data_IF_500295612955
#
_entry.id   IF_500295612955
#
_cell.length_a   1.000
_cell.length_b   1.000
_cell.length_c   1.000
_cell.angle_alpha   90.00
_cell.angle_beta   90.00
_cell.angle_gamma   90.00
#
_symmetry.space_group_name_H-M   'P 1'
#
loop_
_entity.id
_entity.type
_entity.pdbx_description
1 polymer ?
#
# COMPACT_ATOMS: atom_id res chain seq x y z
N UNK A 1 -1.58 -33.18 -18.10
CA UNK A 1 -1.49 -31.49 -18.15
C UNK A 1 -2.91 -31.15 -17.90
N UNK A 2 -3.88 -32.17 -18.51
CA UNK A 2 -5.16 -31.73 -18.45
C UNK A 2 -5.88 -31.88 -17.01
N UNK A 3 -5.43 -32.83 -16.34
CA UNK A 3 -5.83 -33.02 -14.84
C UNK A 3 -5.60 -31.84 -13.87
N UNK A 4 -4.38 -31.30 -14.24
CA UNK A 4 -4.37 -30.19 -13.35
C UNK A 4 -4.81 -28.73 -13.49
N UNK A 5 -5.64 -28.42 -14.57
CA UNK A 5 -6.54 -27.22 -15.02
C UNK A 5 -7.80 -27.26 -14.41
N UNK A 6 -8.48 -28.63 -14.25
CA UNK A 6 -9.26 -29.51 -14.26
C UNK A 6 -9.88 -29.21 -12.61
N UNK A 7 -8.78 -29.47 -11.64
CA UNK A 7 -8.40 -29.05 -10.22
C UNK A 7 -8.71 -27.80 -9.59
N UNK A 8 -8.23 -26.93 -10.32
CA UNK A 8 -7.85 -25.12 -10.30
C UNK A 8 -9.53 -24.99 -10.43
N UNK A 9 -10.19 -25.31 -11.70
CA UNK A 9 -11.57 -25.40 -12.24
C UNK A 9 -12.16 -25.27 -11.53
N UNK A 10 -12.09 -26.59 -10.51
CA UNK A 10 -13.11 -26.96 -9.67
C UNK A 10 -13.28 -26.81 -8.40
N UNK A 11 -12.17 -26.07 -7.77
CA UNK A 11 -12.05 -25.21 -6.77
C UNK A 11 -12.08 -23.58 -6.87
N UNK A 12 -12.13 -23.19 -8.49
CA UNK A 12 -12.87 -21.87 -8.48
C UNK A 12 -14.06 -22.29 -8.20
N UNK A 13 -15.35 -23.14 -8.99
CA UNK A 13 -16.10 -22.67 -9.14
C UNK A 13 -17.02 -23.79 -7.82
N UNK A 14 -16.02 -24.42 -7.07
CA UNK A 14 -16.62 -24.82 -6.08
C UNK A 14 -16.68 -23.49 -4.54
N UNK A 15 -15.30 -22.53 -4.78
CA UNK A 15 -15.39 -21.54 -3.74
C UNK A 15 -16.36 -20.49 -4.25
N UNK A 16 -16.37 -20.30 -5.34
CA UNK A 16 -17.57 -19.13 -6.36
C UNK A 16 -18.66 -19.82 -6.21
N UNK A 17 -18.87 -21.43 -6.06
CA UNK A 17 -20.58 -22.14 -5.89
C UNK A 17 -20.91 -21.74 -4.24
N UNK A 18 -19.62 -21.49 -3.42
CA UNK A 18 -19.90 -21.53 -2.15
C UNK A 18 -20.48 -19.98 -1.70
N UNK A 19 -19.65 -19.25 -2.05
CA UNK A 19 -19.75 -17.73 -2.29
C UNK A 19 -20.95 -17.21 -3.15
N UNK A 20 -21.35 -17.84 -3.68
CA UNK A 20 -22.87 -17.98 -4.86
C UNK A 20 -23.91 -18.35 -3.88
N UNK A 21 -24.30 -19.55 -3.42
CA UNK A 21 -25.07 -20.35 -3.06
C UNK A 21 -25.25 -19.69 -1.86
N UNK A 22 -24.50 -19.31 -0.53
CA UNK A 22 -24.19 -18.99 0.59
C UNK A 22 -24.85 -17.69 0.70
N UNK A 23 -24.05 -16.59 0.05
CA UNK A 23 -24.05 -15.63 -0.03
C UNK A 23 -24.13 -14.18 -1.02
N UNK A 24 -24.76 -14.86 -1.88
CA UNK A 24 -25.29 -13.93 -3.12
C UNK A 24 -24.12 -13.15 -3.68
N UNK A 25 -24.10 -12.72 -5.15
CA UNK A 25 -23.13 -11.88 -5.74
C UNK A 25 -22.98 -10.67 -5.36
N UNK A 26 -21.84 -10.22 -5.06
CA UNK A 26 -21.23 -8.26 -4.57
C UNK A 26 -20.53 -8.52 -3.59
N UNK A 27 -21.23 -9.03 -2.17
CA UNK A 27 -20.70 -9.10 -0.88
C UNK A 27 -19.32 -9.49 -0.61
N UNK A 28 -18.71 -8.48 -0.19
CA UNK A 28 -17.01 -8.47 0.41
C UNK A 28 -16.98 -9.32 1.34
N UNK A 29 -18.04 -9.14 2.46
CA UNK A 29 -17.75 -10.09 3.80
C UNK A 29 -17.37 -11.19 3.49
N UNK A 30 -17.71 -12.29 2.65
CA UNK A 30 -17.73 -13.55 2.58
C UNK A 30 -16.12 -14.07 2.08
N UNK A 31 -15.85 -12.90 1.28
CA UNK A 31 -14.13 -12.88 1.07
C UNK A 31 -13.70 -12.63 2.00
N UNK A 32 -13.23 -11.69 2.56
CA UNK A 32 -12.87 -11.52 3.95
C UNK A 32 -12.95 -12.76 4.91
N UNK A 33 -13.67 -13.10 5.02
CA UNK A 33 -14.00 -14.14 6.62
C UNK A 33 -13.51 -15.88 5.47
N UNK A 34 -13.55 -15.74 4.41
CA UNK A 34 -12.74 -16.96 3.49
C UNK A 34 -11.01 -16.88 4.06
N UNK A 35 -10.65 -15.54 3.40
CA UNK A 35 -9.50 -14.96 3.32
C UNK A 35 -9.19 -15.00 4.79
N UNK A 36 -9.72 -14.83 5.93
CA UNK A 36 -9.36 -15.04 7.23
C UNK A 36 -9.18 -16.32 7.62
N UNK A 37 -9.88 -16.74 7.13
CA UNK A 37 -10.25 -18.76 7.51
C UNK A 37 -8.73 -19.39 6.92
N UNK A 38 -8.20 -18.98 5.77
CA UNK A 38 -6.92 -19.81 4.72
C UNK A 38 -5.57 -19.40 5.90
N UNK A 39 -5.57 -17.92 6.03
CA UNK A 39 -4.32 -16.90 5.88
C UNK A 39 -3.79 -16.62 7.54
N UNK A 40 -5.19 -16.57 8.69
CA UNK A 40 -5.54 -16.35 9.93
C UNK A 40 -5.18 -14.68 10.11
N UNK A 41 -5.40 -13.72 9.04
CA UNK A 41 -5.40 -12.35 8.98
C UNK A 41 -6.30 -11.80 8.46
N UNK A 42 -6.71 -10.94 9.15
CA UNK A 42 -7.97 -10.12 8.86
C UNK A 42 -7.38 -8.67 7.64
N UNK A 43 -8.04 -9.47 6.15
CA UNK A 43 -7.35 -8.86 5.13
C UNK A 43 -7.30 -7.54 5.05
N UNK A 44 -8.68 -6.74 5.19
CA UNK A 44 -8.89 -5.13 5.18
C UNK A 44 -7.67 -4.73 6.35
N UNK A 45 -7.89 -4.88 7.30
CA UNK A 45 -7.29 -4.21 8.59
C UNK A 45 -5.54 -4.43 8.72
N UNK A 46 -5.32 -5.20 8.19
CA UNK A 46 -4.04 -5.79 7.72
C UNK A 46 -3.71 -4.69 7.03
N UNK A 47 -3.97 -4.84 5.65
CA UNK A 47 -3.88 -4.02 4.52
C UNK A 47 -3.91 -2.94 4.52
N UNK A 48 -4.62 -2.25 4.96
CA UNK A 48 -5.23 -1.07 4.99
C UNK A 48 -3.51 0.08 6.11
N UNK A 49 -3.80 -0.99 7.25
CA UNK A 49 -2.47 -0.53 8.30
C UNK A 49 -1.46 -0.70 7.82
N UNK A 50 -0.78 -1.62 7.00
CA UNK A 50 0.65 -1.48 6.15
C UNK A 50 0.40 -0.57 5.53
N UNK A 51 -0.42 -0.63 4.51
CA UNK A 51 -0.37 0.32 3.65
C UNK A 51 -0.47 1.71 3.47
N UNK A 52 -0.82 2.20 5.32
CA UNK A 52 -0.81 3.76 5.36
C UNK A 52 -0.12 3.81 6.17
N UNK A 53 0.76 3.34 6.74
CA UNK A 53 1.86 3.38 7.66
C UNK A 53 3.27 3.40 6.64
N UNK A 54 3.14 2.80 5.28
CA UNK A 54 4.57 2.85 4.41
C UNK A 54 3.67 3.59 3.25
N UNK A 55 2.94 4.68 3.37
CA UNK A 55 2.22 6.02 2.18
C UNK A 55 2.94 7.11 2.53
N UNK A 56 3.56 7.67 3.50
CA UNK A 56 4.26 8.54 3.32
C UNK A 56 5.78 8.39 2.84
N UNK A 57 6.25 7.54 2.84
CA UNK A 57 7.53 6.56 2.96
C UNK A 57 7.42 6.52 1.07
N UNK A 58 6.55 5.90 0.97
CA UNK A 58 6.57 5.38 -0.61
C UNK A 58 5.99 6.35 -1.70
N UNK A 59 5.52 7.41 -0.96
CA UNK A 59 5.17 9.09 -2.33
C UNK A 59 6.51 9.43 -1.70
N UNK A 60 7.53 9.27 -1.06
CA UNK A 60 8.68 10.37 -0.97
C UNK A 60 9.68 9.53 -1.88
N UNK A 61 9.78 8.14 -2.20
CA UNK A 61 10.23 7.62 -2.73
C UNK A 61 10.28 7.16 -4.58
N UNK A 62 8.61 7.52 -4.65
CA UNK A 62 8.43 7.73 -5.88
C UNK A 62 8.10 9.14 -6.69
N UNK A 63 8.58 9.80 -5.28
CA UNK A 63 9.13 11.27 -6.20
C UNK A 63 10.35 11.21 -6.38
N UNK A 64 10.99 10.92 -5.66
CA UNK A 64 12.51 10.70 -5.64
C UNK A 64 12.84 10.04 -7.13
N UNK A 65 12.22 9.16 -7.84
CA UNK A 65 12.01 8.27 -8.49
C UNK A 65 11.70 9.26 -9.61
N UNK A 66 10.75 10.14 -9.49
CA UNK A 66 10.27 10.76 -10.77
C UNK A 66 10.99 11.86 -11.50
N UNK A 67 12.14 12.48 -10.10
CA UNK A 67 12.71 13.44 -10.90
C UNK A 67 14.31 12.68 -11.58
N UNK A 68 14.21 11.27 -11.88
CA UNK A 68 15.03 10.90 -13.01
C UNK A 68 14.78 11.23 -14.12
N UNK A 69 15.20 10.60 -15.38
CA UNK A 69 15.29 10.33 -16.14
C UNK A 69 14.45 8.93 -16.53
N UNK A 70 14.05 8.60 -17.38
CA UNK A 70 13.40 7.13 -18.56
C UNK A 70 11.94 6.97 -17.74
N UNK A 71 11.34 6.41 -18.42
CA UNK A 71 10.09 6.13 -19.07
C UNK A 71 9.49 5.35 -17.55
N UNK A 72 9.80 5.15 -16.45
CA UNK A 72 9.55 4.62 -15.00
C UNK A 72 8.91 6.01 -14.61
N UNK A 73 10.11 6.94 -15.02
CA UNK A 73 9.86 8.05 -13.99
C UNK A 73 8.97 9.45 -14.67
N UNK A 74 8.70 9.63 -15.71
CA UNK A 74 7.86 9.96 -16.50
C UNK A 74 6.98 9.23 -16.37
N UNK A 75 5.92 8.53 -16.06
CA UNK A 75 4.95 7.82 -15.66
C UNK A 75 4.66 8.29 -14.00
N UNK A 76 5.94 8.14 -13.19
CA UNK A 76 5.57 8.20 -11.91
C UNK A 76 5.15 10.30 -11.70
N UNK A 77 5.98 11.17 -12.80
CA UNK A 77 5.74 12.50 -13.11
C UNK A 77 4.55 12.65 -13.37
N UNK A 78 4.36 11.77 -13.90
CA UNK A 78 2.65 12.36 -14.86
C UNK A 78 1.37 12.13 -13.35
N UNK A 79 1.40 10.91 -13.00
CA UNK A 79 0.62 10.80 -12.00
C UNK A 79 0.93 11.57 -10.86
N UNK A 80 2.14 12.37 -10.20
CA UNK A 80 2.45 12.96 -9.02
C UNK A 80 1.72 14.22 -9.69
N UNK A 81 2.23 14.74 -10.73
CA UNK A 81 1.09 16.13 -11.22
C UNK A 81 0.07 16.14 -11.02
N UNK A 82 -0.81 15.19 -11.50
CA UNK A 82 -2.38 14.51 -11.49
C UNK A 82 -3.00 14.69 -9.96
N UNK A 83 -2.14 13.67 -9.14
CA UNK A 83 -1.79 14.12 -7.32
C UNK A 83 -1.86 15.71 -7.00
N UNK A 84 -0.89 16.20 -7.52
CA UNK A 84 -0.85 17.33 -6.70
C UNK A 84 -1.75 18.63 -7.01
N UNK A 85 -2.42 18.32 -8.18
CA UNK A 85 -3.67 18.89 -8.75
C UNK A 85 -4.93 19.08 -8.01
N UNK A 86 -5.14 17.67 -7.13
CA UNK A 86 -6.42 17.16 -6.03
C UNK A 86 -6.48 18.38 -4.78
N UNK A 87 -7.79 18.93 -5.24
CA UNK A 87 -7.71 20.11 -4.12
C UNK A 87 -8.40 19.28 -2.34
N UNK A 88 -8.97 18.01 -2.88
CA UNK A 88 -8.67 17.47 -1.35
C UNK A 88 -8.34 16.01 -1.31
N UNK A 89 -7.38 15.87 -0.65
CA UNK A 89 -6.77 14.66 -0.45
C UNK A 89 -6.83 13.62 0.71
N UNK A 90 -7.83 12.89 0.44
CA UNK A 90 -8.19 11.94 1.36
C UNK A 90 -7.67 10.85 1.85
N UNK A 91 -8.32 9.75 2.87
CA UNK A 91 -7.32 8.86 3.11
C UNK A 91 -7.17 7.84 1.21
N UNK A 92 -8.77 8.04 0.73
CA UNK A 92 -8.55 6.82 -0.41
C UNK A 92 -7.67 7.64 -1.60
N UNK A 93 -7.46 8.41 -2.36
CA UNK A 93 -6.70 9.15 -2.87
C UNK A 93 -5.07 8.88 -2.58
N UNK A 94 -4.80 8.93 -1.15
CA UNK A 94 -3.91 8.57 -1.18
C UNK A 94 -3.27 7.01 -1.20
N UNK A 95 -3.86 6.30 -0.80
CA UNK A 95 -4.07 4.56 -1.11
C UNK A 95 -3.79 4.20 -2.33
N UNK A 96 -4.87 5.00 -3.32
CA UNK A 96 -5.16 4.92 -4.26
C UNK A 96 -3.46 5.16 -5.87
N UNK A 97 -3.07 6.55 -4.82
CA UNK A 97 -2.01 7.08 -6.02
C UNK A 97 -1.31 5.89 -5.28
N UNK A 98 -0.36 5.52 -4.39
CA UNK A 98 0.23 4.98 -4.10
C UNK A 98 0.20 3.13 -4.78
N UNK A 99 -1.02 2.54 -4.88
CA UNK A 99 -1.15 1.41 -5.81
C UNK A 99 -1.23 1.76 -7.63
N UNK A 100 -1.11 2.44 -7.92
CA UNK A 100 -1.03 3.05 -9.02
C UNK A 100 0.28 3.40 -9.57
N UNK A 101 0.77 3.67 -8.66
CA UNK A 101 2.08 4.33 -8.63
C UNK A 101 3.53 2.69 -8.36
N UNK A 102 2.67 1.97 -7.60
CA UNK A 102 3.95 1.05 -7.05
C UNK A 102 4.37 0.01 -8.78
N UNK A 103 3.62 -0.16 -10.02
CA UNK A 103 3.76 -0.86 -10.91
C UNK A 103 4.87 -0.12 -11.49
N UNK A 104 4.83 1.13 -11.73
CA UNK A 104 5.99 1.92 -12.45
C UNK A 104 6.99 2.26 -11.70
N UNK A 105 6.90 2.23 -10.62
CA UNK A 105 8.06 2.45 -10.13
C UNK A 105 8.88 0.91 -9.80
N UNK A 106 8.48 -0.16 -9.35
CA UNK A 106 9.00 -1.89 -10.06
C UNK A 106 9.47 -2.10 -11.54
N UNK A 107 9.41 -1.07 -12.26
CA UNK A 107 9.16 -1.00 -13.76
C UNK A 107 8.42 -2.29 -14.09
N UNK A 108 7.30 -1.83 -13.92
CA UNK A 108 6.06 -3.42 -14.52
C UNK A 108 4.59 -2.36 -15.15
N UNK A 109 4.91 -3.37 -15.78
CA UNK A 109 3.63 -2.58 -16.82
C UNK A 109 1.75 -2.59 -16.27
N UNK A 110 0.79 -1.72 -16.30
CA UNK A 110 -0.22 -1.73 -15.05
C UNK A 110 -1.05 -1.79 -16.44
N UNK A 111 -0.98 -1.73 -17.89
CA UNK A 111 -1.59 -1.54 -18.91
C UNK A 111 -2.78 -1.95 -19.02
N UNK A 112 -2.73 -3.67 -19.04
CA UNK A 112 -3.53 -4.91 -19.24
C UNK A 112 -4.45 -5.18 -17.80
N UNK A 113 -4.02 -4.47 -16.70
CA UNK A 113 -4.45 -4.88 -15.27
C UNK A 113 -5.90 -3.75 -15.17
N UNK A 114 -4.86 -2.60 -15.32
CA UNK A 114 -5.98 -1.14 -14.83
C UNK A 114 -6.61 -0.57 -16.40
N UNK A 115 -8.13 -1.10 -16.53
CA UNK A 115 -9.19 -0.99 -17.71
C UNK A 115 -10.22 -0.07 -17.36
N UNK A 116 -9.27 0.89 -18.37
CA UNK A 116 -10.29 2.55 -18.28
C UNK A 116 -11.38 1.98 -19.38
N UNK A 117 -12.96 1.80 -19.03
CA UNK A 117 -14.07 1.96 -19.59
C UNK A 117 -14.30 3.46 -20.00
N UNK A 118 -14.55 3.83 -21.18
CA UNK A 118 -15.46 4.75 -21.44
C UNK A 118 -17.00 4.65 -21.90
N UNK A 119 -17.68 4.82 -21.13
CA UNK A 119 -19.02 4.44 -21.29
C UNK A 119 -19.65 5.30 -22.20
N UNK A 120 -19.08 7.01 -22.65
CA UNK A 120 -19.14 7.43 -24.14
C UNK A 120 -18.86 7.15 -25.49
N UNK A 121 -17.62 5.89 -25.35
CA UNK A 121 -17.27 5.18 -26.59
C UNK A 121 -17.94 4.10 -26.72
N UNK A 122 -18.09 3.22 -25.98
CA UNK A 122 -18.99 2.07 -26.32
C UNK A 122 -20.07 1.55 -24.70
N UNK A 123 -21.26 0.90 -25.23
CA UNK A 123 -21.86 0.91 -24.22
C UNK A 123 -21.51 -0.63 -23.14
N UNK A 124 -20.50 -1.30 -23.61
CA UNK A 124 -20.14 -2.40 -22.81
C UNK A 124 -18.61 -2.24 -22.79
N UNK A 125 -18.13 -2.87 -21.54
CA UNK A 125 -16.56 -2.75 -21.72
C UNK A 125 -15.60 -3.76 -22.30
N UNK A 126 -14.70 -3.47 -23.10
CA UNK A 126 -13.87 -4.75 -23.72
C UNK A 126 -12.86 -5.08 -22.55
N UNK A 127 -13.19 -6.39 -22.02
CA UNK A 127 -12.98 -6.94 -20.87
C UNK A 127 -12.35 -8.55 -21.35
N UNK A 128 -12.22 -8.50 -23.02
CA UNK A 128 -11.91 -9.64 -23.49
C UNK A 128 -9.95 -10.03 -22.64
N UNK A 129 -10.10 -11.14 -22.71
CA UNK A 129 -8.65 -11.44 -22.71
C UNK A 129 -7.97 -10.89 -21.64
N UNK A 130 -8.44 -10.86 -20.25
CA UNK A 130 -8.00 -10.28 -19.49
C UNK A 130 -8.29 -11.09 -18.08
N UNK A 131 -7.01 -11.90 -17.73
CA UNK A 131 -7.38 -13.17 -16.81
C UNK A 131 -7.43 -12.26 -15.15
N UNK A 132 -7.10 -11.19 -14.88
CA UNK A 132 -7.06 -10.63 -13.49
C UNK A 132 -7.20 -8.81 -13.67
N UNK A 133 -8.08 -8.00 -13.73
CA UNK A 133 -7.88 -7.14 -13.61
C UNK A 133 -8.74 -5.93 -12.77
N UNK A 134 -8.56 -4.58 -13.05
CA UNK A 134 -9.34 -3.73 -12.70
C UNK A 134 -10.35 -2.68 -13.42
N UNK A 135 -11.72 -3.52 -13.22
CA UNK A 135 -12.37 -2.05 -14.40
C UNK A 135 -13.00 -0.60 -14.14
N UNK A 136 -12.24 0.94 -14.73
CA UNK A 136 -12.23 1.86 -14.17
C UNK A 136 -13.63 2.76 -15.14
N UNK A 137 -14.27 2.91 -14.25
CA UNK A 137 -14.98 4.11 -15.22
C UNK A 137 -15.34 5.52 -15.05
N UNK A 138 -15.42 6.15 -15.64
CA UNK A 138 -15.42 7.94 -15.24
C UNK A 138 -16.50 8.62 -16.38
N UNK A 139 -17.39 9.17 -15.58
CA UNK A 139 -18.33 10.07 -16.39
C UNK A 139 -18.44 10.60 -16.68
N UNK A 140 -16.78 11.66 -16.32
CA UNK A 140 -16.14 12.64 -16.33
C UNK A 140 -14.64 12.72 -16.68
N UNK A 141 -14.37 13.36 -17.83
CA UNK A 141 -13.10 13.43 -18.16
C UNK A 141 -12.57 14.66 -17.62
N UNK A 142 -12.32 14.31 -15.95
CA UNK A 142 -11.49 15.14 -14.96
C UNK A 142 -10.32 14.13 -14.44
N UNK A 143 -9.18 14.79 -14.21
CA UNK A 143 -7.95 14.83 -13.42
C UNK A 143 -8.10 14.60 -12.05
N UNK A 144 -9.77 14.80 -11.27
CA UNK A 144 -10.07 14.36 -10.20
C UNK A 144 -10.89 12.72 -10.26
N UNK A 145 -11.01 12.45 -11.01
CA UNK A 145 -11.71 11.46 -11.30
C UNK A 145 -10.48 10.17 -11.68
N UNK A 146 -8.97 10.25 -11.42
CA UNK A 146 -7.87 9.32 -12.05
C UNK A 146 -7.85 8.51 -10.81
N UNK A 147 -7.84 9.50 -9.51
CA UNK A 147 -7.51 8.51 -8.32
C UNK A 147 -8.92 7.81 -7.74
N UNK A 148 -9.91 8.45 -7.54
CA UNK A 148 -11.68 8.20 -7.52
C UNK A 148 -12.60 8.31 -8.96
N UNK A 149 -12.43 6.86 -9.65
CA UNK A 149 -12.92 6.31 -10.73
C UNK A 149 -14.43 5.88 -9.54
N UNK A 150 -15.59 6.80 -10.47
CA UNK A 150 -17.08 6.56 -10.19
C UNK A 150 -17.34 5.29 -10.35
N UNK A 151 -16.75 3.94 -11.27
CA UNK A 151 -17.12 2.65 -11.18
C UNK A 151 -15.69 2.22 -11.06
N UNK A 152 -15.69 1.05 -10.28
CA UNK A 152 -14.86 0.51 -9.49
C UNK A 152 -14.98 -1.28 -10.01
N UNK A 153 -14.48 -2.16 -10.82
CA UNK A 153 -14.65 -3.52 -10.30
C UNK A 153 -13.72 -4.14 -10.84
N UNK A 154 -13.89 -5.51 -10.18
CA UNK A 154 -12.86 -6.84 -10.10
C UNK A 154 -13.00 -7.44 -11.27
N UNK A 155 -12.41 -7.61 -12.18
CA UNK A 155 -12.49 -8.87 -13.48
C UNK A 155 -11.46 -10.37 -13.08
N UNK A 156 -12.00 -11.23 -13.18
CA UNK A 156 -11.83 -12.66 -13.42
C UNK A 156 -12.15 -13.09 -14.61
N UNK A 157 -10.62 -13.90 -14.94
CA UNK A 157 -11.20 -14.83 -16.59
C UNK A 157 -12.69 -13.92 -17.33
N UNK A 158 -12.30 -12.67 -17.26
CA UNK A 158 -13.33 -11.92 -18.55
C UNK A 158 -14.57 -12.02 -17.90
N UNK A 159 -14.81 -12.11 -16.46
CA UNK A 159 -16.13 -11.48 -16.08
C UNK A 159 -15.72 -10.26 -14.65
N UNK A 160 -16.95 -9.45 -14.54
CA UNK A 160 -17.02 -8.71 -13.44
C UNK A 160 -17.93 -9.57 -12.09
N UNK A 161 -16.82 -9.70 -11.18
CA UNK A 161 -17.23 -10.37 -10.10
C UNK A 161 -18.04 -9.49 -9.22
N UNK A 162 -17.25 -8.27 -8.65
CA UNK A 162 -17.63 -7.63 -7.26
C UNK A 162 -17.33 -6.08 -8.01
N UNK A 163 -17.71 -5.48 -7.83
CA UNK A 163 -17.78 -3.62 -7.81
C UNK A 163 -17.56 -2.97 -6.05
N UNK A 164 -16.69 -2.41 -6.27
CA UNK A 164 -16.19 -1.49 -5.19
C UNK A 164 -16.18 0.24 -4.87
N UNK A 165 -16.14 0.30 -4.12
CA UNK A 165 -16.51 1.55 -4.03
C UNK A 165 -14.52 2.59 -3.87
N UNK A 166 -13.71 1.50 -4.07
CA UNK A 166 -12.89 2.68 -3.94
C UNK A 166 -11.72 1.51 -4.77
N UNK A 167 -11.00 2.25 -5.28
CA UNK A 167 -9.95 1.38 -5.69
C UNK A 167 -8.85 0.37 -4.95
N UNK A 168 -8.70 0.64 -3.78
CA UNK A 168 -7.56 0.16 -2.76
C UNK A 168 -8.44 -1.10 -2.40
N UNK A 169 -9.83 -0.93 -1.95
CA UNK A 169 -10.66 -1.95 -1.79
C UNK A 169 -10.83 -2.89 -3.09
N UNK A 170 -11.09 -2.65 -3.69
CA UNK A 170 -10.88 -3.44 -5.47
C UNK A 170 -9.91 -4.19 -5.56
N UNK A 171 -8.46 -3.63 -5.18
CA UNK A 171 -7.49 -4.42 -5.24
C UNK A 171 -7.11 -5.30 -4.14
N UNK A 172 -7.26 -4.83 -2.87
CA UNK A 172 -7.12 -5.49 -1.85
C UNK A 172 -8.46 -7.31 -2.37
N UNK A 173 -9.30 -6.84 -2.62
CA UNK A 173 -10.16 -7.81 -3.08
C UNK A 173 -10.23 -8.72 -4.13
N UNK A 174 -9.40 -8.27 -5.10
CA UNK A 174 -9.17 -8.93 -6.04
C UNK A 174 -7.57 -10.06 -5.78
N UNK A 175 -6.83 -9.17 -4.94
CA UNK A 175 -5.44 -9.68 -4.49
C UNK A 175 -6.06 -11.28 -3.08
N UNK A 176 -7.28 -11.06 -2.78
CA UNK A 176 -7.93 -12.16 -1.85
C UNK A 176 -8.18 -13.30 -2.32
N UNK A 177 -9.08 -13.03 -3.57
CA UNK A 177 -9.60 -14.06 -4.31
C UNK A 177 -8.40 -14.18 -5.25
N UNK A 178 -7.34 -14.01 -5.26
CA UNK A 178 -6.20 -14.73 -6.12
C UNK A 178 -5.77 -15.53 -5.70
N UNK A 179 -5.32 -15.31 -4.35
CA UNK A 179 -4.78 -16.03 -3.01
C UNK A 179 -5.70 -17.27 -2.74
N UNK A 180 -6.94 -17.55 -2.54
CA UNK A 180 -7.87 -17.74 -1.63
C UNK A 180 -7.86 -19.31 -3.49
N UNK A 181 -8.25 -18.16 -3.79
CA UNK A 181 -8.39 -19.63 -5.72
C UNK A 181 -7.32 -19.97 -5.92
N UNK A 182 -6.07 -20.08 -5.13
CA UNK A 182 -5.02 -20.35 -6.04
C UNK A 182 -4.68 -20.12 -7.60
N UNK A 183 -4.90 -18.74 -7.94
CA UNK A 183 -5.12 -18.03 -9.16
C UNK A 183 -3.51 -17.54 -9.52
N UNK A 184 -3.11 -18.01 -10.49
CA UNK A 184 -1.66 -17.17 -11.33
C UNK A 184 -1.40 -15.90 -10.61
N UNK A 185 -0.68 -14.64 -10.67
CA UNK A 185 -0.50 -13.61 -10.26
C UNK A 185 -0.28 -13.11 -11.67
N UNK A 186 -0.57 -11.94 -12.48
CA UNK A 186 -0.69 -11.23 -13.52
C UNK A 186 1.11 -11.44 -13.62
N UNK A 187 1.27 -12.08 -15.06
CA UNK A 187 3.17 -11.62 -14.90
C UNK A 187 3.21 -10.47 -15.14
N UNK A 188 2.56 -9.52 -15.73
CA UNK A 188 3.52 -7.97 -15.91
C UNK A 188 3.65 -7.22 -14.41
N UNK A 189 2.92 -7.74 -13.02
CA UNK A 189 2.54 -7.15 -11.88
C UNK A 189 2.87 -8.35 -10.73
N UNK A 190 4.15 -8.95 -10.91
CA UNK A 190 4.63 -10.24 -10.08
C UNK A 190 5.69 -9.48 -9.02
N UNK A 191 5.93 -8.68 -9.18
CA UNK A 191 6.80 -7.53 -7.97
C UNK A 191 5.87 -6.88 -7.17
N UNK A 192 4.85 -6.03 -7.65
CA UNK A 192 3.42 -5.45 -7.18
C UNK A 192 3.02 -6.55 -6.23
N UNK A 193 2.79 -7.72 -6.98
CA UNK A 193 2.01 -8.50 -5.71
C UNK A 193 2.38 -9.12 -4.75
N UNK A 194 4.21 -9.91 -5.33
CA UNK A 194 4.84 -10.37 -4.52
C UNK A 194 5.07 -9.18 -2.78
N UNK A 195 5.44 -7.89 -3.49
CA UNK A 195 5.25 -7.04 -2.17
C UNK A 195 4.30 -6.59 -1.45
N UNK A 196 3.18 -6.86 -2.28
CA UNK A 196 1.75 -6.71 -1.55
C UNK A 196 1.66 -8.00 -0.21
N UNK A 197 1.92 -9.39 -0.90
CA UNK A 197 1.74 -10.59 -0.26
C UNK A 197 2.99 -10.71 0.95
N UNK A 198 3.67 -10.10 0.32
CA UNK A 198 5.06 -10.85 1.66
C UNK A 198 5.73 -9.88 2.78
N UNK A 199 5.09 -8.37 1.81
CA UNK A 199 5.87 -7.15 2.74
C UNK A 199 4.35 -6.42 3.67
N UNK A 200 2.99 -6.06 2.64
CA UNK A 200 2.05 -5.75 3.26
C UNK A 200 1.28 -6.66 4.25
N UNK A 201 1.29 -7.64 3.81
CA UNK A 201 -0.05 -8.28 4.09
C UNK A 201 0.88 -9.51 5.14
N UNK A 202 2.34 -10.09 5.35
CA UNK A 202 3.36 -10.68 5.84
C UNK A 202 2.69 -12.68 5.20
N UNK A 203 2.09 -12.88 4.31
CA UNK A 203 1.72 -14.35 4.29
C UNK A 203 2.96 -15.19 3.97
N UNK A 204 4.06 -14.91 3.75
CA UNK A 204 4.89 -15.89 3.23
C UNK A 204 6.69 -15.46 4.02
N UNK A 205 7.21 -15.94 4.36
CA UNK A 205 8.56 -15.76 4.67
C UNK A 205 9.74 -16.08 3.48
N UNK A 206 8.80 -16.83 2.46
CA UNK A 206 9.53 -16.81 1.31
C UNK A 206 10.37 -15.84 0.58
N UNK A 207 11.83 -16.34 0.21
CA UNK A 207 12.75 -15.33 -0.79
C UNK A 207 12.01 -14.43 -1.32
N UNK A 208 12.36 -12.68 -1.08
CA UNK A 208 11.86 -11.96 -1.50
C UNK A 208 12.50 -11.61 -2.86
N UNK A 209 12.23 -11.34 -3.89
CA UNK A 209 12.50 -10.75 -5.13
C UNK A 209 13.04 -9.57 -5.22
N UNK A 210 14.38 -9.13 -6.06
CA UNK A 210 15.40 -8.64 -5.21
C UNK A 210 14.65 -7.24 -5.23
N UNK A 211 13.88 -6.79 -6.24
CA UNK A 211 13.23 -5.53 -6.35
C UNK A 211 12.59 -5.42 -4.81
N UNK A 212 11.86 -6.10 -4.95
CA UNK A 212 10.81 -6.19 -3.37
C UNK A 212 11.29 -5.90 -2.39
N UNK A 213 12.79 -6.65 -2.70
CA UNK A 213 13.86 -6.42 -1.06
C UNK A 213 14.21 -5.43 -1.27
N UNK A 214 14.54 -4.68 -2.25
CA UNK A 214 15.87 -3.05 -2.51
C UNK A 214 14.28 -2.04 -1.60
N UNK A 215 12.85 -2.52 -2.16
CA UNK A 215 11.86 -1.79 -1.78
C UNK A 215 12.09 -1.33 -0.02
N UNK A 216 11.49 -2.72 0.05
CA UNK A 216 11.43 -3.35 1.36
C UNK A 216 12.24 -2.66 2.46
N UNK A 217 13.92 -2.71 1.80
CA UNK A 217 15.24 -2.16 2.44
C UNK A 217 14.71 -0.46 2.97
N UNK A 218 14.22 0.30 1.66
CA UNK A 218 14.12 1.74 1.48
C UNK A 218 13.15 1.76 2.22
N UNK A 219 12.25 1.21 2.47
CA UNK A 219 10.92 1.79 3.27
C UNK A 219 11.59 1.28 5.09
N UNK A 220 12.10 0.80 5.50
CA UNK A 220 13.14 0.44 6.44
C UNK A 220 14.36 1.29 7.31
N UNK A 221 14.70 2.17 6.14
CA UNK A 221 16.13 3.07 6.18
C UNK A 221 15.81 4.03 6.95
N UNK A 222 14.82 4.89 7.45
CA UNK A 222 13.87 5.70 8.10
C UNK A 222 14.16 4.80 9.49
N UNK A 223 13.71 3.91 9.81
CA UNK A 223 13.44 3.73 11.02
C UNK A 223 14.72 3.37 11.89
N UNK A 224 16.16 3.73 10.84
CA UNK A 224 17.12 3.15 11.89
C UNK A 224 17.62 4.97 11.92
N UNK A 225 16.87 5.66 11.26
CA UNK A 225 17.49 7.84 11.72
C UNK A 225 17.18 8.36 12.96
N UNK A 226 16.07 7.70 13.53
CA UNK A 226 15.64 7.94 14.92
C UNK A 226 16.53 7.56 16.36
N UNK A 227 17.14 6.41 15.97
CA UNK A 227 18.06 6.29 16.87
C UNK A 227 19.76 6.71 16.72
N UNK A 228 19.75 7.55 15.83
CA UNK A 228 21.53 8.18 16.27
C UNK A 228 20.69 8.95 17.52
N UNK A 229 21.68 8.80 18.54
CA UNK A 229 21.99 10.06 19.97
C UNK A 229 22.81 10.62 19.09
N UNK A 230 22.22 12.22 19.42
CA UNK A 230 23.30 12.94 18.56
C UNK A 230 25.13 13.03 18.71
N UNK A 231 25.57 12.89 18.51
CA UNK A 231 27.40 12.81 19.03
C UNK A 231 27.47 13.48 20.17
N UNK A 232 27.39 12.52 21.45
CA UNK A 232 28.25 13.95 22.53
C UNK A 232 29.09 14.92 22.20
N UNK A 233 28.40 15.90 22.15
CA UNK A 233 28.89 17.38 21.95
C UNK A 233 30.35 17.01 23.21
N UNK A 234 31.56 17.61 22.56
CA UNK A 234 32.73 17.51 23.24
C UNK A 234 32.17 18.19 24.45
N UNK A 235 32.59 17.41 25.38
CA UNK A 235 32.36 18.33 26.76
C UNK A 235 33.36 19.39 27.03
N UNK A 236 33.33 20.35 27.59
CA UNK A 236 34.31 21.68 27.66
C UNK A 236 34.78 21.15 28.43
N UNK A 237 36.29 21.02 28.12
CA UNK A 237 37.59 20.80 29.06
C UNK A 237 37.46 22.28 30.17
N UNK A 238 37.02 21.43 31.46
CA UNK A 238 36.70 22.26 32.75
C UNK A 238 38.63 23.05 32.79
N UNK A 239 39.02 24.16 32.99
CA UNK A 239 40.09 24.49 33.08
C UNK A 239 39.89 24.49 34.68
N UNK A 240 41.55 23.46 34.92
CA UNK A 240 41.64 23.02 36.21
C UNK A 240 42.42 24.04 36.73
N UNK A 241 41.25 24.55 37.95
CA UNK A 241 41.19 25.54 39.16
C UNK A 241 41.86 25.52 40.56
N UNK A 242 43.33 25.52 40.10
CA UNK A 242 44.02 25.64 41.72
C UNK A 242 43.56 26.69 42.10
N UNK A 243 43.66 26.25 43.11
CA UNK A 243 42.38 26.15 44.68
C UNK A 243 42.67 28.31 45.23
N UNK A 244 41.24 28.06 45.86
CA UNK A 244 41.28 28.63 46.78
C UNK A 244 39.83 28.46 47.32
N UNK A 245 39.57 28.74 48.95
CA UNK A 245 38.02 29.39 49.27
C UNK A 245 36.81 28.60 49.02
N UNK A 246 36.46 28.46 50.17
CA UNK A 246 34.89 28.38 50.23
C UNK A 246 33.95 29.66 50.22
N UNK A 247 33.15 29.77 49.39
CA UNK A 247 31.84 30.72 49.53
C UNK A 247 30.40 30.18 48.56
N UNK A 248 29.51 29.79 49.92
CA UNK A 248 28.24 29.55 49.13
C UNK A 248 27.56 30.62 48.91
N UNK A 249 27.05 31.08 47.76
CA UNK A 249 25.92 32.11 46.73
C UNK A 249 25.52 31.72 45.90
N UNK A 250 24.19 31.12 45.75
CA UNK A 250 23.00 31.66 44.27
C UNK A 250 23.75 31.40 42.97
N UNK A 251 22.91 30.27 42.18
CA UNK A 251 21.73 30.94 41.13
C UNK A 251 22.12 29.60 40.38
N UNK A 252 20.65 29.16 40.53
CA UNK A 252 19.94 28.54 39.10
C UNK A 252 19.62 28.99 38.49
N UNK A 253 20.22 28.30 36.95
CA UNK A 253 20.19 29.12 35.97
C UNK A 253 18.20 29.31 34.85
N UNK A 254 17.61 30.24 34.91
CA UNK A 254 16.21 30.42 34.59
C UNK A 254 16.00 29.30 33.54
N UNK A 255 16.58 28.42 32.77
CA UNK A 255 16.48 27.13 31.86
C UNK A 255 16.09 26.13 32.77
N UNK A 256 16.50 25.72 33.89
CA UNK A 256 16.90 24.73 34.45
C UNK A 256 15.06 24.34 34.92
N UNK A 257 14.17 24.94 34.85
CA UNK A 257 12.82 25.27 35.38
C UNK A 257 11.90 24.74 34.15
N UNK A 258 12.24 24.24 33.58
CA UNK A 258 11.14 24.37 32.31
C UNK A 258 10.72 22.97 31.85
N UNK A 259 9.44 22.28 32.71
CA UNK A 259 8.84 21.32 32.82
C UNK A 259 8.59 20.07 31.45
N UNK A 260 9.28 19.27 31.41
CA UNK A 260 9.08 18.15 30.36
C UNK A 260 7.46 17.35 30.48
N UNK A 261 6.58 17.77 29.63
CA UNK A 261 5.16 17.34 29.99
C UNK A 261 5.67 16.30 29.15
N UNK A 262 6.02 14.82 29.35
CA UNK A 262 5.69 13.91 29.18
C UNK A 262 5.99 12.75 30.11
N UNK A 263 5.43 13.23 31.15
CA UNK A 263 5.10 11.54 32.39
C UNK A 263 3.74 11.91 32.89
N UNK A 264 2.91 11.44 32.58
CA UNK A 264 1.77 11.15 32.85
C UNK A 264 0.63 11.19 32.68
N UNK A 265 0.77 9.46 32.66
CA UNK A 265 -0.57 7.98 32.70
C UNK A 265 0.37 7.23 32.78
N UNK A 266 -0.15 6.17 34.18
CA UNK A 266 0.23 4.84 34.07
C UNK A 266 0.78 4.93 35.82
N UNK A 267 -0.32 5.01 36.13
CA UNK A 267 -0.70 3.79 37.59
C UNK A 267 -2.29 4.15 38.53
N UNK A 268 -3.46 3.90 38.28
CA UNK A 268 -3.72 3.68 39.47
C UNK A 268 -4.30 2.09 39.92
N UNK A 269 -3.76 1.67 40.50
CA UNK A 269 -4.74 0.54 41.17
C UNK A 269 -5.90 1.23 41.47
#
# INVERSE_FOLDING_TARGET
MQQFHEDHRTKFYSVLTTLYIDFGFGSINPICAEFHRVTNVNLKNRFFAQLDQHTPRLQSLFRKKASRTGKASELLDQLFKIYDLQDQVDVHVRRAAVLRALPSYMHESDVSFFKMWDVEQSDEPDINDVPLGLLLSNQTSSDACFFCPERIAVLIEDNIVIESSTLADAFIILFALTYILHLNYPKQLLNTFDFVQKVLMGLEDGKLRPRVMSLKNDLLAVLTIEFTPPPLAAAPEYPEVAGLGIQRVGRVPPWALQECPFLSQKSNF
#
